data_IF_614262177706
#
_entry.id   IF_614262177706
#
_cell.length_a   1.000
_cell.length_b   1.000
_cell.length_c   1.000
_cell.angle_alpha   90.00
_cell.angle_beta   90.00
_cell.angle_gamma   90.00
#
_symmetry.space_group_name_H-M   'P 1'
#
loop_
_entity.id
_entity.type
_entity.pdbx_description
1 polymer ?
#
# COMPACT_ATOMS: atom_id res chain seq x y z
N UNK A 1 61.87 -6.41 6.71
CA UNK A 1 62.38 -5.33 6.34
C UNK A 1 61.59 -4.47 6.35
N UNK A 2 61.82 -3.68 7.42
CA UNK A 2 62.32 -2.35 7.66
C UNK A 2 62.33 -1.27 6.13
N UNK A 3 61.57 0.10 6.66
CA UNK A 3 61.97 1.18 7.32
C UNK A 3 60.87 2.53 6.67
N UNK A 4 60.52 2.64 7.60
CA UNK A 4 60.18 3.91 7.79
C UNK A 4 61.41 5.36 7.72
N UNK A 5 61.18 6.69 7.71
CA UNK A 5 60.89 7.42 8.71
C UNK A 5 59.88 8.99 8.11
N UNK A 6 59.89 9.01 9.43
CA UNK A 6 59.54 10.25 10.65
C UNK A 6 60.65 11.76 9.80
N UNK A 7 60.05 12.84 10.32
CA UNK A 7 60.35 13.98 10.50
C UNK A 7 59.62 15.39 9.91
N UNK A 8 59.68 16.16 9.88
CA UNK A 8 59.83 16.94 11.47
C UNK A 8 58.74 18.45 11.34
N UNK A 9 58.77 18.54 12.09
CA UNK A 9 58.15 19.94 13.01
C UNK A 9 59.03 21.44 12.79
N UNK A 10 58.46 22.51 12.30
CA UNK A 10 58.69 23.46 12.75
C UNK A 10 57.88 24.69 12.53
N UNK A 11 58.28 25.16 14.15
CA UNK A 11 57.23 26.41 14.76
C UNK A 11 58.73 27.60 14.99
N UNK A 12 58.99 28.95 14.65
CA UNK A 12 58.40 29.19 15.80
C UNK A 12 57.97 31.03 15.07
N UNK A 13 57.91 31.67 16.13
CA UNK A 13 58.08 32.78 17.02
C UNK A 13 57.74 34.24 15.96
N UNK A 14 57.13 34.79 17.05
CA UNK A 14 56.75 36.51 16.98
C UNK A 14 58.03 37.25 17.23
N UNK A 15 58.05 38.68 17.00
CA UNK A 15 57.94 39.55 18.15
C UNK A 15 57.54 41.20 17.32
N UNK A 16 56.74 41.53 18.20
CA UNK A 16 56.79 42.65 19.19
C UNK A 16 57.34 44.14 18.62
N UNK A 17 56.53 45.03 19.36
CA UNK A 17 56.58 46.34 19.40
C UNK A 17 57.06 47.20 18.50
N UNK A 18 56.13 48.19 18.39
CA UNK A 18 56.24 49.65 19.13
C UNK A 18 55.26 50.82 18.93
N UNK A 19 54.09 51.08 19.44
CA UNK A 19 54.01 52.55 20.40
C UNK A 19 54.15 53.98 19.70
N UNK A 20 53.07 54.53 19.91
CA UNK A 20 52.88 55.92 19.91
C UNK A 20 52.31 56.89 18.76
N UNK A 21 51.27 57.41 19.14
CA UNK A 21 51.30 59.00 19.19
C UNK A 21 50.00 59.13 19.22
N UNK A 22 49.45 59.78 20.24
CA UNK A 22 47.89 60.69 20.59
C UNK A 22 47.80 62.07 19.81
N UNK A 23 46.89 62.11 19.67
CA UNK A 23 45.68 63.07 19.42
C UNK A 23 45.61 63.79 17.96
N UNK A 24 44.08 64.71 18.20
CA UNK A 24 43.31 65.15 19.02
C UNK A 24 41.66 64.97 18.25
N UNK A 25 40.62 64.71 19.32
CA UNK A 25 39.83 65.08 18.83
C UNK A 25 39.05 65.69 18.23
N UNK A 26 37.97 65.44 17.04
CA UNK A 26 37.24 66.30 16.72
C UNK A 26 35.67 65.48 16.40
N UNK A 27 34.93 66.17 17.17
CA UNK A 27 33.81 65.91 17.33
C UNK A 27 32.68 66.07 16.41
N UNK A 28 32.46 65.03 15.30
CA UNK A 28 31.34 64.62 14.52
C UNK A 28 30.05 64.37 15.30
N UNK A 29 29.39 64.75 14.91
CA UNK A 29 27.81 64.86 15.48
C UNK A 29 27.54 63.50 14.66
N UNK A 30 27.17 62.48 15.29
CA UNK A 30 25.93 61.34 14.90
C UNK A 30 25.06 61.57 13.88
N UNK A 31 24.74 60.81 12.67
CA UNK A 31 23.74 61.41 12.00
C UNK A 31 23.03 59.80 12.56
N UNK A 32 21.56 60.34 12.39
CA UNK A 32 20.20 59.76 12.99
C UNK A 32 20.28 58.39 11.94
N UNK A 33 20.22 57.56 12.90
CA UNK A 33 20.19 56.19 12.72
C UNK A 33 17.83 56.06 11.91
N UNK A 34 17.92 56.57 10.73
CA UNK A 34 16.92 55.96 9.84
C UNK A 34 16.25 54.37 9.82
N UNK A 35 15.41 54.66 10.70
CA UNK A 35 14.94 53.10 11.60
C UNK A 35 14.33 52.34 10.01
N UNK A 36 14.97 51.59 9.49
CA UNK A 36 14.34 50.42 8.44
C UNK A 36 12.87 50.24 8.87
N UNK A 37 11.87 50.66 8.03
CA UNK A 37 10.49 49.43 8.43
C UNK A 37 10.65 48.41 8.07
N UNK A 38 10.39 47.80 9.84
CA UNK A 38 9.67 45.77 9.57
C UNK A 38 9.31 45.64 8.45
N UNK A 39 9.36 44.78 8.08
CA UNK A 39 8.78 43.90 7.03
C UNK A 39 7.45 43.84 7.56
N UNK A 40 6.13 44.31 7.41
CA UNK A 40 4.93 44.21 7.91
C UNK A 40 4.96 42.73 7.17
N UNK A 41 4.50 41.69 7.21
CA UNK A 41 3.73 40.16 7.09
C UNK A 41 2.36 40.58 6.82
N UNK A 42 2.18 40.74 5.50
CA UNK A 42 0.78 40.54 5.15
C UNK A 42 0.28 39.33 5.12
N UNK A 43 -0.29 38.90 6.39
CA UNK A 43 -1.53 37.92 6.38
C UNK A 43 -2.53 38.09 5.44
N UNK A 44 -1.85 37.28 4.76
CA UNK A 44 -2.90 37.26 3.26
C UNK A 44 -3.92 36.66 4.38
N UNK A 45 -5.19 37.21 4.55
CA UNK A 45 -6.83 36.57 4.92
C UNK A 45 -7.83 36.23 3.93
N UNK A 46 -7.34 34.76 3.36
CA UNK A 46 -7.40 34.15 2.42
C UNK A 46 -9.34 34.59 2.87
N UNK A 47 -9.95 34.72 1.87
CA UNK A 47 -11.18 35.64 1.56
C UNK A 47 -12.07 34.52 1.91
N UNK A 48 -13.01 34.18 2.96
CA UNK A 48 -14.07 33.07 2.95
C UNK A 48 -14.45 32.62 1.87
N UNK A 49 -14.78 32.93 0.38
CA UNK A 49 -15.02 32.50 -0.52
C UNK A 49 -13.84 31.98 -1.56
N UNK A 50 -12.64 32.24 -1.41
CA UNK A 50 -11.66 31.39 -1.83
C UNK A 50 -11.40 30.10 -1.17
N UNK A 51 -11.50 30.44 0.48
CA UNK A 51 -11.52 28.71 1.35
C UNK A 51 -12.28 27.93 0.68
N UNK A 52 -13.48 28.57 0.23
CA UNK A 52 -14.91 27.28 0.24
C UNK A 52 -14.55 27.27 -1.42
N UNK A 53 -14.53 27.92 -2.36
CA UNK A 53 -13.69 27.25 -3.59
C UNK A 53 -12.79 26.25 -3.54
N UNK A 54 -11.64 26.45 -2.59
CA UNK A 54 -10.43 25.55 -2.29
C UNK A 54 -10.78 24.03 -1.84
N UNK A 55 -12.29 24.15 -0.84
CA UNK A 55 -12.59 22.93 -0.79
C UNK A 55 -13.34 22.26 -1.74
N UNK A 56 -14.48 22.52 -2.15
CA UNK A 56 -14.81 22.39 -3.15
C UNK A 56 -14.02 22.05 -4.41
N UNK A 57 -13.18 22.21 -4.87
CA UNK A 57 -12.15 21.75 -5.60
C UNK A 57 -11.11 20.32 -5.37
N UNK A 58 -10.96 20.75 -3.91
CA UNK A 58 -10.38 19.54 -2.75
C UNK A 58 -11.22 17.93 -3.42
N UNK A 59 -12.53 18.65 -3.01
CA UNK A 59 -13.50 17.19 -2.93
C UNK A 59 -13.79 16.61 -4.48
N UNK A 60 -13.75 17.32 -5.35
CA UNK A 60 -13.81 17.14 -6.73
C UNK A 60 -12.93 16.60 -7.01
N UNK A 61 -11.29 16.83 -6.66
CA UNK A 61 -10.19 15.95 -7.03
C UNK A 61 -10.77 14.50 -6.32
N UNK A 62 -10.91 14.21 -4.84
CA UNK A 62 -10.91 13.62 -4.16
C UNK A 62 -11.94 12.18 -4.60
N UNK A 63 -13.20 13.02 -4.71
CA UNK A 63 -14.18 12.41 -5.85
C UNK A 63 -13.57 11.52 -6.98
N UNK A 64 -12.75 12.30 -7.75
CA UNK A 64 -11.88 12.26 -9.32
C UNK A 64 -11.35 10.46 -9.17
N UNK A 65 -10.15 10.93 -8.05
CA UNK A 65 -9.34 10.02 -7.68
C UNK A 65 -9.90 9.09 -6.95
N UNK A 66 -11.09 8.69 -6.42
CA UNK A 66 -11.93 7.34 -5.89
C UNK A 66 -12.51 7.54 -7.07
N UNK A 67 -13.52 7.85 -7.87
CA UNK A 67 -13.71 7.13 -9.20
C UNK A 67 -12.69 6.57 -10.44
N UNK A 68 -11.14 6.88 -10.22
CA UNK A 68 -10.26 6.32 -11.13
C UNK A 68 -9.94 5.52 -10.48
N UNK A 69 -9.61 5.08 -9.01
CA UNK A 69 -9.77 4.01 -8.00
C UNK A 69 -10.41 2.78 -8.34
N UNK A 70 -11.70 3.11 -8.49
CA UNK A 70 -12.75 2.30 -8.67
C UNK A 70 -12.51 1.55 -10.48
N UNK A 71 -12.20 2.22 -11.35
CA UNK A 71 -12.37 1.70 -12.85
C UNK A 71 -11.28 1.16 -13.29
N UNK A 72 -10.01 1.18 -12.41
CA UNK A 72 -8.67 0.40 -12.62
C UNK A 72 -8.50 -0.56 -12.03
N UNK A 73 -9.31 -1.34 -10.89
CA UNK A 73 -9.03 -2.40 -10.40
C UNK A 73 -9.97 -3.54 -11.06
N UNK A 74 -9.50 -3.79 -12.15
CA UNK A 74 -9.14 -5.47 -13.01
C UNK A 74 -9.92 -6.60 -12.03
N UNK A 75 -9.53 -6.20 -11.16
CA UNK A 75 -10.12 -7.70 -10.13
C UNK A 75 -10.84 -6.93 -8.94
N UNK A 76 -11.88 -7.53 -9.21
CA UNK A 76 -12.94 -7.08 -8.01
C UNK A 76 -13.12 -7.86 -6.81
N UNK A 77 -12.86 -7.76 -5.42
CA UNK A 77 -11.76 -8.38 -4.43
C UNK A 77 -13.56 -8.71 -3.83
N UNK A 78 -14.55 -8.12 -4.52
CA UNK A 78 -16.03 -8.78 -3.81
C UNK A 78 -16.84 -10.03 -4.55
N UNK A 79 -15.81 -10.00 -5.91
CA UNK A 79 -16.44 -10.77 -6.57
C UNK A 79 -15.40 -12.11 -6.63
N UNK A 80 -15.96 -13.70 -6.96
CA UNK A 80 -15.00 -14.52 -7.24
C UNK A 80 -14.11 -14.58 -8.38
N UNK A 81 -13.21 -15.25 -8.35
CA UNK A 81 -12.28 -14.92 -9.33
C UNK A 81 -11.57 -16.51 -9.47
N UNK A 82 -11.40 -16.86 -11.05
CA UNK A 82 -10.76 -18.28 -10.86
C UNK A 82 -9.42 -17.67 -11.14
N UNK A 83 -7.92 -18.50 -10.30
CA UNK A 83 -6.73 -18.40 -10.64
C UNK A 83 -6.05 -19.70 -10.64
N UNK A 84 -5.79 -19.40 -12.00
CA UNK A 84 -4.49 -20.42 -12.32
C UNK A 84 -3.37 -20.36 -12.09
N UNK A 85 -3.05 -21.69 -11.92
CA UNK A 85 -1.69 -21.35 -11.08
C UNK A 85 -0.77 -22.32 -12.33
N UNK A 86 0.82 -21.97 -11.78
CA UNK A 86 1.89 -22.95 -13.10
C UNK A 86 1.76 -24.06 -12.89
N UNK A 87 1.51 -25.09 -11.75
CA UNK A 87 1.45 -26.37 -11.40
C UNK A 87 -0.03 -26.77 -12.20
N UNK A 88 -0.84 -26.17 -12.83
CA UNK A 88 -2.20 -26.69 -13.80
C UNK A 88 -3.25 -27.00 -12.77
N UNK A 89 -3.38 -26.21 -11.16
CA UNK A 89 -4.38 -25.81 -10.13
C UNK A 89 -4.93 -24.52 -10.53
N UNK A 90 -6.01 -24.99 -9.98
CA UNK A 90 -7.60 -24.33 -10.44
C UNK A 90 -8.05 -23.74 -8.82
N UNK A 91 -7.43 -22.26 -8.61
CA UNK A 91 -8.38 -22.27 -7.22
C UNK A 91 -9.54 -20.88 -7.49
N UNK A 92 -10.64 -21.45 -7.13
CA UNK A 92 -11.60 -20.44 -6.85
C UNK A 92 -12.14 -19.62 -5.75
N UNK A 93 -12.15 -18.38 -5.72
CA UNK A 93 -12.33 -17.63 -4.45
C UNK A 93 -12.23 -15.64 -4.56
N UNK A 94 -12.57 -15.41 -3.63
CA UNK A 94 -12.20 -13.65 -3.74
C UNK A 94 -10.49 -13.12 -3.52
N UNK A 95 -10.49 -12.98 -4.26
CA UNK A 95 -8.83 -12.55 -4.44
C UNK A 95 -8.41 -11.06 -3.97
N UNK A 96 -7.79 -10.86 -3.19
CA UNK A 96 -7.04 -9.77 -2.80
C UNK A 96 -5.41 -9.47 -2.86
N UNK A 97 -5.71 -8.26 -3.33
CA UNK A 97 -4.01 -7.54 -3.30
C UNK A 97 -3.29 -7.41 -2.16
N UNK A 98 -2.52 -7.79 -1.43
CA UNK A 98 -1.96 -8.49 -0.40
C UNK A 98 -0.61 -7.13 -0.73
N UNK A 99 -0.61 -5.96 0.60
CA UNK A 99 0.44 -5.02 1.72
C UNK A 99 1.49 -4.92 1.02
N UNK A 100 2.12 -6.87 0.92
CA UNK A 100 3.48 -6.95 0.63
C UNK A 100 3.50 -7.64 -0.65
N UNK A 101 2.98 -7.52 -1.61
CA UNK A 101 3.05 -7.70 -3.07
C UNK A 101 2.87 -9.54 -3.39
N UNK A 102 1.74 -10.29 -2.01
CA UNK A 102 1.75 -11.67 -1.75
C UNK A 102 -0.21 -11.52 -1.81
N UNK A 103 -0.73 -11.81 -3.22
CA UNK A 103 -1.73 -12.01 -3.26
C UNK A 103 -2.48 -13.22 -2.03
N UNK A 104 -3.55 -12.66 -1.77
CA UNK A 104 -4.37 -14.14 -1.21
C UNK A 104 -5.76 -13.93 -1.35
N UNK A 105 -6.23 -15.31 -1.29
CA UNK A 105 -7.31 -15.77 -2.11
C UNK A 105 -8.27 -15.98 -0.43
N UNK A 106 -9.35 -15.66 -0.32
CA UNK A 106 -10.59 -15.83 0.52
C UNK A 106 -12.28 -16.68 0.27
N UNK A 107 -12.65 -17.13 1.19
CA UNK A 107 -13.51 -18.24 0.22
C UNK A 107 -12.85 -19.09 -0.72
N UNK A 108 -12.23 -19.81 -0.25
CA UNK A 108 -11.29 -20.66 -1.41
C UNK A 108 -12.25 -21.95 -1.25
N UNK A 109 -12.64 -22.29 -2.76
CA UNK A 109 -12.86 -23.65 -3.52
C UNK A 109 -11.66 -23.86 -4.30
N UNK A 110 -11.97 -25.28 -4.53
CA UNK A 110 -11.17 -26.00 -5.63
C UNK A 110 -12.00 -27.50 -6.05
N UNK A 111 -11.73 -28.22 -7.23
CA UNK A 111 -11.84 -29.51 -7.54
C UNK A 111 -10.80 -30.40 -7.22
N UNK A 112 -11.62 -31.25 -6.52
CA UNK A 112 -10.90 -32.10 -6.05
C UNK A 112 -10.99 -33.11 -7.30
N UNK A 113 -10.23 -34.06 -7.77
CA UNK A 113 -10.09 -34.55 -8.76
C UNK A 113 -8.82 -34.77 -9.71
N UNK A 114 -8.22 -35.85 -10.15
CA UNK A 114 -6.64 -35.87 -11.02
C UNK A 114 -6.91 -35.29 -12.16
N UNK A 115 -7.88 -34.73 -12.62
CA UNK A 115 -7.99 -33.98 -13.91
C UNK A 115 -7.82 -32.28 -14.01
N UNK A 116 -6.20 -31.53 -14.25
CA UNK A 116 -6.33 -29.82 -14.25
C UNK A 116 -6.47 -29.67 -15.72
N UNK A 117 -7.74 -30.29 -16.74
CA UNK A 117 -7.77 -29.76 -17.53
C UNK A 117 -9.04 -29.08 -17.43
N UNK A 118 -9.12 -28.08 -18.16
CA UNK A 118 -10.29 -26.95 -18.02
C UNK A 118 -11.17 -27.52 -18.97
N UNK A 119 -11.02 -28.43 -19.88
CA UNK A 119 -12.10 -28.81 -20.47
C UNK A 119 -13.06 -30.04 -20.45
N UNK A 120 -12.83 -30.83 -19.45
CA UNK A 120 -13.47 -32.14 -18.70
C UNK A 120 -14.30 -31.40 -16.98
N UNK A 121 -14.88 -30.13 -17.02
CA UNK A 121 -15.75 -30.54 -16.45
C UNK A 121 -16.48 -31.38 -15.99
N UNK A 122 -16.34 -32.46 -15.86
CA UNK A 122 -16.97 -34.04 -15.34
C UNK A 122 -17.75 -33.54 -14.03
N UNK A 123 -18.92 -34.01 -14.35
CA UNK A 123 -20.08 -34.10 -13.44
C UNK A 123 -19.56 -34.73 -11.77
N UNK A 124 -18.48 -35.27 -12.27
CA UNK A 124 -17.58 -36.34 -11.12
C UNK A 124 -16.55 -35.22 -10.01
N UNK A 125 -16.50 -34.06 -10.81
CA UNK A 125 -15.68 -33.12 -9.99
C UNK A 125 -16.49 -32.43 -9.04
N UNK A 126 -16.08 -32.82 -7.40
CA UNK A 126 -16.85 -32.17 -6.46
C UNK A 126 -15.99 -30.89 -6.50
N UNK A 127 -16.69 -29.73 -5.74
CA UNK A 127 -16.26 -28.44 -5.88
C UNK A 127 -16.53 -28.58 -4.18
N UNK A 128 -15.14 -28.24 -3.81
CA UNK A 128 -14.59 -28.33 -2.32
C UNK A 128 -14.41 -27.03 -1.58
N UNK A 129 -14.22 -26.72 -0.63
CA UNK A 129 -14.29 -25.46 0.08
C UNK A 129 -13.05 -26.10 1.26
N UNK A 130 -11.69 -24.96 0.71
CA UNK A 130 -10.57 -25.01 1.39
C UNK A 130 -10.84 -24.97 2.98
N UNK A 131 -10.17 -25.45 4.16
CA UNK A 131 -11.13 -25.71 5.74
C UNK A 131 -11.26 -26.58 6.08
N UNK A 132 -11.82 -27.60 5.13
CA UNK A 132 -12.08 -29.22 5.35
C UNK A 132 -11.25 -30.13 5.01
N UNK A 133 -10.01 -30.04 4.76
CA UNK A 133 -9.09 -30.85 4.58
C UNK A 133 -8.37 -31.44 6.26
N UNK A 134 -7.77 -32.54 6.40
CA UNK A 134 -7.43 -33.28 7.21
C UNK A 134 -6.49 -32.52 8.30
N UNK A 135 -5.22 -32.12 7.49
CA UNK A 135 -4.29 -31.12 8.31
C UNK A 135 -4.79 -28.90 8.99
N UNK A 136 -6.38 -29.15 8.46
CA UNK A 136 -7.09 -28.01 8.88
C UNK A 136 -6.44 -26.54 8.47
N UNK A 137 -6.64 -26.77 7.35
CA UNK A 137 -6.14 -25.02 6.68
C UNK A 137 -6.93 -23.96 7.20
N UNK A 138 -6.76 -22.96 7.30
CA UNK A 138 -7.74 -21.30 7.56
C UNK A 138 -8.50 -21.06 6.34
N UNK A 139 -9.17 -21.07 6.08
CA UNK A 139 -10.22 -20.08 4.92
C UNK A 139 -9.42 -19.15 3.97
N UNK A 140 -8.20 -19.25 4.43
CA UNK A 140 -7.16 -17.99 3.33
C UNK A 140 -6.17 -19.27 2.58
N UNK A 141 -6.13 -18.69 1.25
CA UNK A 141 -4.94 -19.51 0.91
C UNK A 141 -4.14 -17.70 0.11
N UNK A 142 -2.76 -18.24 0.87
CA UNK A 142 -1.68 -17.05 0.10
C UNK A 142 -0.73 -17.59 -1.05
N UNK A 143 -0.61 -16.70 -1.76
CA UNK A 143 -0.56 -17.02 -3.35
C UNK A 143 1.17 -16.60 -3.43
N UNK A 144 2.05 -17.54 -4.00
CA UNK A 144 3.21 -16.91 -4.70
C UNK A 144 2.65 -16.05 -6.28
N UNK A 145 2.83 -14.90 -6.15
CA UNK A 145 2.44 -14.37 -7.15
C UNK A 145 3.33 -14.89 -9.04
N UNK A 146 4.59 -15.40 -8.65
CA UNK A 146 5.19 -16.07 -9.84
C UNK A 146 4.90 -17.15 -10.21
N UNK A 147 3.87 -17.76 -8.80
CA UNK A 147 3.03 -18.81 -9.84
C UNK A 147 1.93 -18.80 -10.32
N UNK A 148 1.49 -17.48 -10.62
CA UNK A 148 0.22 -17.37 -11.33
C UNK A 148 0.31 -17.10 -12.60
N UNK A 149 -0.15 -18.10 -13.39
CA UNK A 149 -0.32 -17.63 -14.93
C UNK A 149 -1.53 -16.36 -15.38
N UNK A 150 -2.30 -16.42 -14.58
CA UNK A 150 -3.72 -15.57 -15.13
C UNK A 150 -4.69 -15.49 -14.10
N UNK A 151 -5.68 -14.55 -13.69
CA UNK A 151 -6.83 -14.48 -13.01
C UNK A 151 -7.97 -14.24 -13.95
N UNK A 152 -9.15 -14.78 -14.07
CA UNK A 152 -10.62 -14.80 -14.41
C UNK A 152 -11.54 -13.72 -13.53
N UNK A 153 -11.98 -12.90 -13.68
CA UNK A 153 -13.16 -12.63 -12.76
C UNK A 153 -14.82 -13.40 -13.29
N UNK A 154 -15.11 -14.61 -12.42
CA UNK A 154 -16.27 -14.91 -12.64
C UNK A 154 -17.33 -14.24 -12.64
N UNK A 155 -18.52 -14.42 -13.60
CA UNK A 155 -19.79 -13.94 -13.84
C UNK A 155 -20.58 -14.48 -12.78
N UNK A 156 -21.40 -14.15 -12.09
CA UNK A 156 -22.57 -14.77 -10.86
C UNK A 156 -23.33 -15.82 -11.77
N UNK A 157 -23.69 -15.76 -12.71
CA UNK A 157 -24.31 -16.83 -13.16
C UNK A 157 -23.81 -17.89 -13.76
N UNK A 158 -22.31 -18.08 -14.03
CA UNK A 158 -21.49 -19.07 -13.96
C UNK A 158 -21.69 -20.15 -13.41
N UNK A 159 -21.56 -21.73 -13.77
CA UNK A 159 -22.08 -23.04 -12.91
C UNK A 159 -20.90 -22.99 -11.96
N UNK A 160 -19.62 -22.67 -11.64
CA UNK A 160 -19.19 -22.81 -10.79
C UNK A 160 -19.74 -21.41 -9.29
N UNK A 161 -20.14 -20.52 -10.06
CA UNK A 161 -20.52 -19.40 -8.35
C UNK A 161 -22.02 -20.16 -8.01
N UNK A 162 -22.89 -20.94 -8.81
CA UNK A 162 -23.70 -21.27 -8.51
C UNK A 162 -23.84 -22.08 -7.85
N UNK A 163 -22.70 -23.57 -8.39
CA UNK A 163 -22.11 -24.30 -6.74
C UNK A 163 -21.59 -23.91 -5.72
N UNK A 164 -20.72 -22.84 -5.77
CA UNK A 164 -20.26 -22.19 -4.84
C UNK A 164 -21.58 -22.04 -3.42
N UNK A 165 -22.78 -20.87 -4.22
CA UNK A 165 -23.50 -20.68 -3.42
C UNK A 165 -24.39 -21.71 -2.80
N UNK A 166 -24.50 -22.41 -3.69
CA UNK A 166 -25.89 -23.57 -3.10
C UNK A 166 -24.99 -24.70 -2.20
N UNK A 167 -23.98 -24.61 -2.38
CA UNK A 167 -22.80 -24.69 -0.74
C UNK A 167 -23.20 -24.46 0.44
N UNK A 168 -22.58 -23.13 0.35
CA UNK A 168 -23.14 -21.71 1.37
C UNK A 168 -24.73 -22.30 2.21
N UNK A 169 -25.58 -22.40 1.29
CA UNK A 169 -26.97 -22.48 1.75
C UNK A 169 -27.21 -23.88 2.47
N UNK A 170 -26.23 -24.84 1.87
CA UNK A 170 -26.50 -26.13 2.21
C UNK A 170 -25.64 -25.89 3.61
N UNK A 171 -24.69 -25.52 3.75
CA UNK A 171 -23.79 -25.36 5.10
C UNK A 171 -24.74 -24.29 6.98
N UNK A 172 -25.39 -23.12 5.82
CA UNK A 172 -25.80 -22.59 6.78
C UNK A 172 -27.24 -23.43 7.21
N UNK A 173 -27.63 -24.04 6.51
CA UNK A 173 -29.12 -24.72 6.69
C UNK A 173 -28.63 -26.29 8.09
N UNK A 174 -27.53 -26.72 7.91
CA UNK A 174 -27.20 -27.43 8.77
C UNK A 174 -26.37 -26.94 10.24
N UNK A 175 -26.17 -25.75 10.19
CA UNK A 175 -25.53 -24.65 11.12
C UNK A 175 -26.41 -24.51 12.01
N UNK A 176 -27.95 -23.75 11.45
CA UNK A 176 -28.93 -23.83 12.21
C UNK A 176 -30.17 -24.87 12.77
N UNK A 177 -29.83 -26.14 11.92
CA UNK A 177 -30.68 -27.36 12.43
C UNK A 177 -29.76 -28.09 13.80
N UNK A 178 -28.75 -28.07 14.10
CA UNK A 178 -27.87 -28.40 15.63
C UNK A 178 -28.28 -28.01 16.56
N UNK A 179 -28.58 -26.35 16.49
CA UNK A 179 -28.92 -25.90 18.09
C UNK A 179 -29.94 -26.11 18.60
N UNK A 180 -31.43 -27.21 18.29
CA UNK A 180 -31.94 -27.48 18.56
C UNK A 180 -31.89 -29.14 19.76
N UNK A 181 -30.80 -29.63 20.30
CA UNK A 181 -31.46 -30.69 21.08
C UNK A 181 -30.78 -30.71 22.34
N UNK A 182 -30.90 -29.74 23.29
CA UNK A 182 -30.44 -29.51 24.73
C UNK A 182 -31.50 -29.85 25.55
#
# INVERSE_FOLDING_TARGET
>A
MDLRPRGGQHRPAAPVTARTAQAPREERRAPSAVSKPAPTKKNRIVSKKHFVALVIIAALIAAGLFAWSKMTNQIDGARYQAVFLSNGQVYFGKLHDYYNGRPYLTDVYYFQGTGNTQSQVSAQQQLRKLGSEVHGPEEKLILNKDSILFVENLREDSAVVSAINKQQDGDASQATGSTITR
#
